data_IF_521831738228
#
_entry.id   IF_521831738228
#
_cell.length_a   1.000
_cell.length_b   1.000
_cell.length_c   1.000
_cell.angle_alpha   90.00
_cell.angle_beta   90.00
_cell.angle_gamma   90.00
#
_symmetry.space_group_name_H-M   'P 1'
#
loop_
_entity.id
_entity.type
_entity.pdbx_description
1 polymer ?
#
# COMPACT_ATOMS: atom_id res chain seq x y z
N UNK A 1 15.81 -29.98 13.54
CA UNK A 1 14.50 -28.94 14.08
C UNK A 1 13.81 -28.46 12.88
N UNK A 2 11.95 -28.97 12.65
CA UNK A 2 11.78 -27.94 11.75
C UNK A 2 11.23 -27.44 12.15
N UNK A 3 10.75 -26.11 11.80
CA UNK A 3 10.40 -24.94 12.53
C UNK A 3 9.21 -24.46 11.43
N UNK A 4 8.13 -24.27 12.04
CA UNK A 4 6.58 -23.61 11.01
C UNK A 4 6.40 -22.08 11.27
N UNK A 5 6.36 -21.61 10.35
CA UNK A 5 5.55 -19.89 10.44
C UNK A 5 4.31 -19.53 10.11
N UNK A 6 3.46 -19.65 10.57
CA UNK A 6 2.33 -18.85 10.26
C UNK A 6 2.15 -17.32 9.69
N UNK A 7 3.05 -16.75 9.18
CA UNK A 7 3.24 -15.89 8.02
C UNK A 7 3.49 -14.41 9.28
N UNK A 8 3.12 -14.47 10.55
CA UNK A 8 3.76 -13.41 11.33
C UNK A 8 5.34 -13.65 11.67
N UNK A 9 6.13 -14.51 11.14
CA UNK A 9 7.66 -14.98 11.28
C UNK A 9 7.67 -16.10 12.32
N UNK A 10 9.14 -16.70 12.22
CA UNK A 10 9.25 -17.74 13.07
C UNK A 10 9.59 -16.92 14.65
N UNK A 11 8.75 -16.69 14.91
CA UNK A 11 8.20 -16.68 16.38
C UNK A 11 7.41 -17.60 17.14
N UNK A 12 8.17 -18.37 18.15
CA UNK A 12 7.35 -19.21 18.33
C UNK A 12 6.49 -19.89 19.38
N UNK A 13 5.47 -20.68 19.61
CA UNK A 13 5.09 -20.84 20.58
C UNK A 13 6.04 -21.84 21.23
N UNK A 14 7.30 -22.66 21.12
CA UNK A 14 8.58 -22.50 21.82
C UNK A 14 9.76 -21.61 22.11
N UNK A 15 9.05 -20.47 22.23
CA UNK A 15 10.59 -19.18 23.04
C UNK A 15 11.28 -18.87 21.99
N UNK A 16 11.57 -18.90 20.61
CA UNK A 16 13.13 -18.58 20.34
C UNK A 16 12.71 -17.15 19.38
N UNK A 17 13.09 -16.15 19.92
CA UNK A 17 12.80 -15.28 18.37
C UNK A 17 14.17 -15.54 17.45
N UNK A 18 13.79 -16.35 16.43
CA UNK A 18 14.23 -16.33 15.52
C UNK A 18 15.13 -15.83 14.73
N UNK A 19 15.17 -14.33 15.11
CA UNK A 19 15.54 -12.90 14.86
C UNK A 19 15.11 -12.49 13.49
N UNK A 20 15.60 -11.37 13.34
CA UNK A 20 14.78 -10.21 11.78
C UNK A 20 15.82 -11.08 10.42
N UNK A 21 15.81 -11.12 9.42
CA UNK A 21 15.54 -11.40 8.59
C UNK A 21 16.28 -9.30 7.71
N UNK A 22 17.12 -8.78 7.59
CA UNK A 22 17.82 -7.47 7.30
C UNK A 22 17.71 -8.20 5.42
N UNK A 23 17.17 -6.75 4.61
CA UNK A 23 17.38 -7.04 2.70
C UNK A 23 16.83 -5.37 2.57
N UNK A 24 18.09 -4.81 2.22
CA UNK A 24 18.07 -3.36 2.03
C UNK A 24 17.80 -2.48 3.51
N UNK A 25 16.41 -1.98 3.04
CA UNK A 25 16.38 -0.81 4.20
C UNK A 25 15.20 -1.74 5.51
N UNK A 26 14.72 -2.93 5.04
CA UNK A 26 13.35 -3.80 5.89
C UNK A 26 14.14 -4.80 6.50
N UNK A 27 13.78 -4.93 7.67
CA UNK A 27 13.90 -5.93 8.71
C UNK A 27 13.21 -6.01 9.51
N UNK A 28 12.39 -7.25 9.60
CA UNK A 28 11.12 -8.63 9.61
C UNK A 28 11.60 -9.58 10.00
N UNK A 29 11.22 -10.28 11.04
CA UNK A 29 11.36 -11.41 11.32
C UNK A 29 11.25 -12.47 10.08
N UNK A 30 12.45 -13.57 10.24
CA UNK A 30 12.24 -14.87 9.38
C UNK A 30 11.30 -15.62 9.34
N UNK A 31 11.13 -15.94 8.03
CA UNK A 31 9.83 -16.49 7.73
C UNK A 31 8.15 -15.41 7.59
N UNK A 32 8.32 -14.22 8.17
CA UNK A 32 7.24 -13.52 8.09
C UNK A 32 6.46 -13.47 6.30
N UNK A 33 5.19 -13.45 6.28
CA UNK A 33 4.94 -12.76 5.11
C UNK A 33 4.95 -11.28 4.85
N UNK A 34 6.24 -10.67 3.75
CA UNK A 34 6.09 -9.56 3.05
C UNK A 34 5.39 -9.21 2.09
N UNK A 35 5.01 -8.03 1.80
CA UNK A 35 4.43 -7.27 0.42
C UNK A 35 5.57 -6.38 0.01
N UNK A 36 5.74 -6.08 -1.67
CA UNK A 36 6.03 -4.93 -2.44
C UNK A 36 5.52 -4.74 -3.29
N UNK A 37 4.69 -3.64 -3.61
CA UNK A 37 3.93 -2.76 -4.49
C UNK A 37 4.82 -2.37 -5.82
N UNK A 38 4.99 -2.43 -7.00
CA UNK A 38 6.08 -2.21 -7.55
C UNK A 38 7.75 -1.83 -7.20
N UNK A 39 8.23 -0.70 -7.70
CA UNK A 39 9.65 -0.85 -6.94
C UNK A 39 9.63 0.16 -5.81
N UNK A 40 8.38 0.08 -4.87
CA UNK A 40 8.29 0.84 -3.70
C UNK A 40 8.61 -0.28 -2.48
N UNK A 41 9.28 0.03 -1.21
CA UNK A 41 9.81 -0.32 -0.23
C UNK A 41 8.62 -1.46 0.24
N UNK A 42 9.43 -2.63 0.87
CA UNK A 42 9.16 -3.66 1.48
C UNK A 42 8.19 -3.36 2.77
N UNK A 43 7.26 -4.06 3.42
CA UNK A 43 6.28 -3.69 3.82
C UNK A 43 5.58 -4.85 4.67
N UNK A 44 5.43 -5.42 6.20
CA UNK A 44 4.93 -6.71 6.93
C UNK A 44 3.45 -6.47 6.48
N UNK A 45 3.48 -8.22 6.05
CA UNK A 45 1.87 -8.26 5.91
C UNK A 45 1.72 -9.34 7.08
N UNK A 46 2.24 -10.36 7.83
CA UNK A 46 1.73 -11.04 8.37
C UNK A 46 0.60 -12.04 8.42
N UNK A 47 -0.15 -12.26 9.26
CA UNK A 47 -1.18 -12.95 9.19
C UNK A 47 -2.65 -11.76 8.76
N UNK A 48 -2.69 -10.95 9.04
CA UNK A 48 -3.87 -9.89 8.33
C UNK A 48 -2.85 -8.35 8.17
N UNK A 49 -3.55 -7.73 7.75
CA UNK A 49 -3.09 -6.35 6.78
C UNK A 49 -3.96 -5.34 6.14
N UNK A 50 -4.40 -4.67 6.83
CA UNK A 50 -4.61 -3.66 5.80
C UNK A 50 -4.49 -2.18 5.85
N UNK A 51 -4.08 -1.70 4.49
CA UNK A 51 -4.20 -0.18 4.37
C UNK A 51 -4.56 0.11 3.08
N UNK A 52 -4.97 1.47 3.28
CA UNK A 52 -4.86 2.49 1.76
C UNK A 52 -3.36 2.23 1.03
N UNK A 53 -3.74 2.09 -0.24
CA UNK A 53 -2.45 1.98 -1.15
C UNK A 53 -2.64 3.01 -2.01
N UNK A 54 -1.79 3.92 -1.52
CA UNK A 54 -0.93 4.84 -2.45
C UNK A 54 0.19 5.08 -3.48
N UNK A 55 0.62 3.77 -4.06
CA UNK A 55 1.43 3.30 -4.39
C UNK A 55 1.05 2.89 -5.86
N UNK A 56 1.99 2.89 -6.73
CA UNK A 56 1.20 1.95 -7.94
C UNK A 56 2.17 0.82 -8.38
N UNK A 57 2.17 -0.39 -8.94
CA UNK A 57 2.59 -1.46 -9.41
C UNK A 57 2.00 -2.84 -9.20
N UNK A 58 2.68 -3.76 -9.57
CA UNK A 58 2.30 -4.81 -8.96
C UNK A 58 2.55 -5.00 -7.61
N UNK A 59 1.83 -5.79 -6.75
CA UNK A 59 2.12 -6.51 -5.38
C UNK A 59 2.49 -7.78 -5.38
N UNK A 60 3.59 -8.00 -5.36
CA UNK A 60 4.32 -8.68 -4.85
C UNK A 60 4.17 -9.45 -3.35
N UNK A 61 4.09 -10.72 -3.13
CA UNK A 61 3.96 -11.24 -1.78
C UNK A 61 5.34 -12.10 -1.82
N UNK A 62 5.85 -12.15 -0.70
CA UNK A 62 7.05 -13.36 -0.36
C UNK A 62 7.53 -13.44 0.85
N UNK A 63 7.59 -14.87 1.07
CA UNK A 63 8.03 -15.18 2.46
C UNK A 63 9.78 -14.72 2.95
N UNK A 64 9.46 -14.21 4.00
CA UNK A 64 10.80 -13.57 4.38
C UNK A 64 11.96 -13.82 4.67
N UNK A 65 12.89 -14.39 3.55
CA UNK A 65 14.15 -15.48 4.32
C UNK A 65 15.11 -14.87 3.74
N UNK A 66 16.72 -15.11 3.80
CA UNK A 66 17.99 -14.84 3.32
C UNK A 66 18.21 -16.47 2.32
N UNK A 67 17.78 -17.33 2.60
CA UNK A 67 18.45 -18.78 2.41
C UNK A 67 16.44 -19.47 1.75
N UNK A 68 16.64 -19.80 0.41
CA UNK A 68 15.28 -20.04 0.30
C UNK A 68 15.22 -21.89 -0.11
N UNK A 69 16.85 -22.46 -0.45
CA UNK A 69 16.63 -23.70 -0.63
C UNK A 69 16.50 -24.59 0.37
N UNK A 70 16.18 -24.23 1.94
CA UNK A 70 15.78 -25.34 2.66
C UNK A 70 14.34 -24.99 2.94
N UNK A 71 13.79 -24.14 2.26
CA UNK A 71 12.45 -23.49 2.42
C UNK A 71 11.45 -24.49 1.72
N UNK A 72 10.34 -25.00 2.38
CA UNK A 72 9.37 -25.52 2.19
C UNK A 72 7.30 -25.25 2.48
N UNK A 73 6.65 -25.66 1.69
CA UNK A 73 5.28 -25.44 2.07
C UNK A 73 5.30 -24.11 1.53
N UNK A 74 3.76 -23.68 2.08
CA UNK A 74 3.40 -22.32 0.95
C UNK A 74 2.03 -21.91 2.47
N UNK A 75 2.22 -20.44 2.16
CA UNK A 75 0.69 -19.66 2.75
C UNK A 75 -0.27 -19.27 1.78
N UNK A 76 -1.23 -19.63 2.23
CA UNK A 76 -2.11 -19.36 1.54
C UNK A 76 -3.13 -17.60 1.57
N UNK A 77 -2.63 -16.55 0.82
CA UNK A 77 -3.27 -15.41 1.26
C UNK A 77 -4.70 -15.31 0.27
N UNK A 78 -5.59 -14.54 0.96
CA UNK A 78 -6.78 -13.85 0.39
C UNK A 78 -6.84 -12.60 0.50
N UNK A 79 -6.81 -12.06 -0.68
CA UNK A 79 -6.45 -10.56 -1.12
C UNK A 79 -8.20 -9.53 -1.61
N UNK A 80 -8.53 -8.70 -0.70
CA UNK A 80 -9.43 -8.34 -1.33
C UNK A 80 -9.29 -6.92 -1.27
N UNK A 81 -8.85 -6.49 -2.34
CA UNK A 81 -8.91 -4.93 -3.34
C UNK A 81 -9.98 -4.04 -3.34
N UNK A 82 -10.61 -3.43 -2.49
CA UNK A 82 -11.54 -2.19 -1.63
C UNK A 82 -11.23 -1.29 -3.48
N UNK A 83 -12.73 -1.10 -3.80
CA UNK A 83 -12.89 -0.13 -5.09
C UNK A 83 -12.12 1.00 -4.29
N UNK A 84 -11.56 1.52 -5.70
CA UNK A 84 -10.60 2.54 -6.05
C UNK A 84 -11.61 3.56 -5.26
N UNK A 85 -10.83 4.46 -4.29
CA UNK A 85 -11.30 5.98 -3.44
C UNK A 85 -12.12 6.95 -4.92
N UNK A 86 -13.13 7.20 -4.52
CA UNK A 86 -13.43 8.25 -5.45
C UNK A 86 -12.74 9.04 -5.74
N UNK A 87 -12.76 9.69 -6.57
CA UNK A 87 -11.92 10.78 -7.18
C UNK A 87 -12.64 12.27 -6.52
N UNK A 88 -11.88 12.63 -5.13
CA UNK A 88 -12.65 13.83 -4.28
C UNK A 88 -13.17 14.93 -5.58
N UNK A 89 -14.01 15.42 -5.11
CA UNK A 89 -14.96 16.06 -5.69
C UNK A 89 -14.39 17.27 -6.45
N UNK A 90 -12.99 17.13 -7.12
CA UNK A 90 -12.54 17.71 -7.86
C UNK A 90 -12.71 18.44 -8.96
N UNK A 91 -13.91 17.29 -10.01
CA UNK A 91 -14.45 17.76 -11.06
C UNK A 91 -15.24 18.91 -10.59
N UNK A 92 -15.92 18.73 -9.48
CA UNK A 92 -17.13 19.93 -9.54
C UNK A 92 -16.52 20.86 -8.86
N UNK A 93 -15.23 20.62 -7.82
CA UNK A 93 -14.93 21.79 -7.49
C UNK A 93 -14.04 22.42 -8.79
N UNK A 94 -13.21 21.76 -9.77
CA UNK A 94 -13.16 22.90 -11.15
C UNK A 94 -13.72 23.21 -11.54
N UNK A 95 -14.84 22.09 -12.18
CA UNK A 95 -16.23 22.86 -12.86
C UNK A 95 -16.82 24.20 -12.20
N UNK A 96 -16.94 24.11 -10.74
CA UNK A 96 -18.03 25.48 -10.05
C UNK A 96 -16.74 26.54 -10.08
N UNK A 97 -15.40 26.66 -9.83
CA UNK A 97 -14.51 26.97 -9.88
C UNK A 97 -14.54 27.92 -10.84
N UNK A 98 -14.25 26.91 -12.68
CA UNK A 98 -14.22 27.93 -13.71
C UNK A 98 -15.68 28.29 -13.71
N UNK A 99 -16.65 28.03 -13.41
CA UNK A 99 -17.87 28.52 -13.92
C UNK A 99 -17.90 30.13 -12.93
N UNK A 100 -17.81 29.83 -11.87
CA UNK A 100 -17.04 31.45 -10.85
C UNK A 100 -16.31 32.17 -11.52
N UNK A 101 -15.44 32.13 -12.33
CA UNK A 101 -14.41 32.85 -13.10
C UNK A 101 -15.48 33.23 -14.39
N UNK A 102 -15.69 32.67 -15.20
CA UNK A 102 -16.50 33.31 -16.10
C UNK A 102 -17.58 34.01 -15.97
N UNK A 103 -18.30 34.07 -14.79
CA UNK A 103 -19.31 35.04 -14.36
C UNK A 103 -18.80 35.81 -13.98
N UNK A 104 -18.09 36.06 -12.92
CA UNK A 104 -17.53 37.23 -12.30
C UNK A 104 -16.54 38.41 -13.49
N UNK A 105 -15.16 37.45 -14.73
CA UNK A 105 -15.39 38.18 -15.96
C UNK A 105 -16.80 38.61 -16.72
N UNK A 106 -17.92 37.92 -16.86
CA UNK A 106 -18.91 38.61 -17.41
C UNK A 106 -19.54 39.87 -17.24
N UNK A 107 -19.48 39.82 -15.54
CA UNK A 107 -19.84 41.04 -14.79
C UNK A 107 -19.43 42.21 -14.80
N UNK A 108 -17.99 42.21 -14.65
CA UNK A 108 -17.04 42.93 -15.09
C UNK A 108 -16.56 44.10 -16.10
N UNK A 109 -16.99 43.48 -17.26
CA UNK A 109 -17.40 43.20 -18.77
C UNK A 109 -18.44 44.39 -19.10
N UNK A 110 -19.36 44.00 -18.76
CA UNK A 110 -20.55 44.72 -18.42
C UNK A 110 -20.61 45.81 -17.89
N UNK A 111 -19.99 45.50 -16.46
CA UNK A 111 -20.02 47.31 -15.83
C UNK A 111 -19.03 48.23 -16.60
N UNK A 112 -18.21 47.67 -17.13
CA UNK A 112 -17.50 48.74 -18.30
C UNK A 112 -17.80 49.59 -19.77
N UNK A 113 -18.99 49.02 -20.17
CA UNK A 113 -19.99 49.34 -21.19
C UNK A 113 -20.81 50.15 -20.73
N UNK A 114 -21.11 50.67 -19.44
CA UNK A 114 -22.08 51.55 -19.14
C UNK A 114 -21.28 52.82 -18.71
N UNK A 115 -20.05 52.85 -18.78
CA UNK A 115 -18.75 54.09 -18.57
C UNK A 115 -18.59 54.93 -19.76
#
# INVERSE_FOLDING_TARGET
MVRESNANGLGNPFGGDYGTFIYGEASFLFGSLVGKIGSGDYFLIGTDFSRIVTDSGNLSLMYWDGNYEDNYGYVTANIDVGNATPEPATIILLGTGLFGLLSFDRKLRNKKSDI
#
